data_IF_643394727393
#
_entry.id   IF_643394727393
#
_cell.length_a   1.000
_cell.length_b   1.000
_cell.length_c   1.000
_cell.angle_alpha   90.00
_cell.angle_beta   90.00
_cell.angle_gamma   90.00
#
_symmetry.space_group_name_H-M   'P 1'
#
loop_
_entity.id
_entity.type
_entity.pdbx_description
1 polymer ?
#
# COMPACT_ATOMS: atom_id res chain seq x y z
N UNK A 1 46.59 12.67 14.52
CA UNK A 1 46.06 11.84 13.79
C UNK A 1 44.45 12.52 14.26
N UNK A 2 43.24 12.27 13.51
CA UNK A 2 42.10 12.83 13.83
C UNK A 2 41.44 11.73 14.70
N UNK A 3 41.02 12.33 15.79
CA UNK A 3 40.66 11.21 16.99
C UNK A 3 39.33 10.75 16.10
N UNK A 4 39.39 9.34 16.15
CA UNK A 4 38.21 8.21 15.35
C UNK A 4 36.79 7.96 16.67
N UNK A 5 37.44 8.43 17.63
CA UNK A 5 36.36 8.95 18.87
C UNK A 5 35.39 9.62 18.09
N UNK A 6 35.61 10.42 18.02
CA UNK A 6 34.50 11.73 17.65
C UNK A 6 33.67 11.46 16.85
N UNK A 7 33.81 10.46 15.35
CA UNK A 7 33.37 10.68 14.65
C UNK A 7 31.91 9.56 14.66
N UNK A 8 32.73 8.12 15.83
CA UNK A 8 31.63 7.40 16.85
C UNK A 8 30.87 8.50 17.46
N UNK A 9 31.07 8.98 18.10
CA UNK A 9 30.44 9.69 19.16
C UNK A 9 29.01 10.66 18.70
N UNK A 10 29.65 11.67 17.56
CA UNK A 10 28.67 12.28 16.78
C UNK A 10 27.56 10.97 15.66
N UNK A 11 28.01 10.17 15.73
CA UNK A 11 27.40 9.20 14.78
C UNK A 11 26.05 8.57 15.99
N UNK A 12 26.49 7.97 17.11
CA UNK A 12 25.70 7.62 17.87
C UNK A 12 24.39 8.82 18.94
N UNK A 13 25.02 9.87 18.40
CA UNK A 13 23.59 10.71 19.12
C UNK A 13 22.86 11.31 17.82
N UNK A 14 23.38 11.33 16.59
CA UNK A 14 22.35 11.29 15.39
C UNK A 14 21.66 9.98 15.75
N UNK A 15 22.24 8.75 15.69
CA UNK A 15 20.86 7.78 16.12
C UNK A 15 20.09 7.64 17.07
N UNK A 16 20.72 8.40 17.99
CA UNK A 16 19.62 8.77 18.84
C UNK A 16 18.19 9.78 18.76
N UNK A 17 18.62 10.99 18.05
CA UNK A 17 17.93 11.56 17.95
C UNK A 17 16.98 11.25 17.06
N UNK A 18 17.28 10.70 15.70
CA UNK A 18 16.91 9.77 14.71
C UNK A 18 15.53 9.05 15.40
N UNK A 19 15.95 8.38 16.49
CA UNK A 19 15.26 7.02 17.29
C UNK A 19 13.98 8.25 18.06
N UNK A 20 14.37 9.42 18.61
CA UNK A 20 13.28 10.46 19.20
C UNK A 20 12.10 10.77 18.40
N UNK A 21 13.08 11.19 17.11
CA UNK A 21 11.76 11.87 16.44
C UNK A 21 11.08 10.72 15.59
N UNK A 22 11.35 9.65 15.32
CA UNK A 22 10.71 7.96 15.39
C UNK A 22 9.07 8.19 16.25
N UNK A 23 9.83 8.07 17.19
CA UNK A 23 9.40 7.52 18.34
C UNK A 23 7.87 9.06 18.66
N UNK A 24 8.52 9.82 18.04
CA UNK A 24 7.72 11.29 18.38
C UNK A 24 6.65 11.25 17.64
N UNK A 25 7.14 11.14 16.13
CA UNK A 25 5.73 10.50 15.35
C UNK A 25 4.85 9.74 15.47
N UNK A 26 5.33 8.47 15.58
CA UNK A 26 4.58 7.45 15.92
C UNK A 26 3.52 7.71 17.47
N UNK A 27 3.79 8.66 18.49
CA UNK A 27 2.92 9.32 19.18
C UNK A 27 1.82 10.09 18.49
N UNK A 28 2.26 11.02 18.21
CA UNK A 28 2.02 12.28 17.33
C UNK A 28 0.45 11.51 16.22
N UNK A 29 0.78 10.81 15.48
CA UNK A 29 0.00 9.50 14.57
C UNK A 29 -0.70 8.18 15.42
N UNK A 30 -0.68 8.10 16.56
CA UNK A 30 -1.21 6.52 16.86
C UNK A 30 -2.36 6.84 17.05
N UNK A 31 -3.14 8.24 17.35
CA UNK A 31 -4.87 8.39 17.31
C UNK A 31 -5.16 8.97 15.68
N UNK A 32 -4.50 9.42 14.88
CA UNK A 32 -4.41 9.60 13.64
C UNK A 32 -5.48 8.82 12.62
N UNK A 33 -6.12 8.68 13.11
CA UNK A 33 -7.27 7.92 12.03
C UNK A 33 -6.58 7.87 10.41
N UNK A 34 -6.09 6.99 9.83
CA UNK A 34 -5.18 6.73 8.58
C UNK A 34 -6.66 7.39 7.69
N UNK A 35 -6.45 8.46 6.91
CA UNK A 35 -7.51 9.38 6.49
C UNK A 35 -8.24 7.87 5.31
N UNK A 36 -9.71 8.36 6.18
CA UNK A 36 -10.62 7.11 5.32
C UNK A 36 -10.40 6.90 4.38
N UNK A 37 -9.69 5.98 3.92
CA UNK A 37 -9.18 5.36 2.08
C UNK A 37 -11.16 4.47 2.11
N UNK A 38 -12.01 5.21 1.66
CA UNK A 38 -13.90 4.85 1.07
C UNK A 38 -13.20 3.44 0.63
N UNK A 39 -13.29 2.59 1.44
CA UNK A 39 -12.92 1.54 0.70
C UNK A 39 -13.83 1.10 -0.61
N UNK A 40 -13.53 0.92 -1.49
CA UNK A 40 -13.87 0.68 -2.71
C UNK A 40 -15.23 -0.19 -2.62
N UNK A 41 -16.32 -0.10 -2.98
CA UNK A 41 -17.28 -1.52 -3.43
C UNK A 41 -16.81 -2.34 -4.46
N UNK A 42 -16.84 -3.62 -4.85
CA UNK A 42 -16.06 -4.30 -5.75
C UNK A 42 -16.69 -4.03 -7.08
N UNK A 43 -17.84 -3.07 -7.29
CA UNK A 43 -18.17 -2.64 -9.08
C UNK A 43 -16.99 -1.27 -9.08
N UNK A 44 -17.13 -0.39 -7.95
CA UNK A 44 -15.91 0.30 -8.29
C UNK A 44 -14.57 0.06 -8.26
N UNK A 45 -13.81 -0.85 -7.76
CA UNK A 45 -12.35 -1.69 -8.18
C UNK A 45 -12.79 -2.12 -9.04
N UNK A 46 -13.96 -2.58 -9.97
CA UNK A 46 -13.72 -3.17 -11.02
C UNK A 46 -13.63 -1.83 -12.44
N UNK A 47 -14.41 -0.92 -12.12
CA UNK A 47 -14.44 0.28 -12.94
C UNK A 47 -12.96 1.08 -12.70
N UNK A 48 -12.16 0.81 -11.53
CA UNK A 48 -11.18 1.93 -11.90
C UNK A 48 -10.12 0.41 -12.28
N UNK A 49 -10.33 -0.64 -12.35
CA UNK A 49 -9.14 -1.82 -12.65
C UNK A 49 -9.66 -1.36 -14.59
N UNK A 50 -11.00 -1.14 -14.81
CA UNK A 50 -11.02 -1.41 -16.41
C UNK A 50 -10.31 -0.21 -16.81
N UNK A 51 -10.14 0.99 -16.13
CA UNK A 51 -10.13 2.92 -16.87
C UNK A 51 -8.26 2.32 -16.56
N UNK A 52 -8.02 2.42 -15.39
CA UNK A 52 -6.47 2.61 -15.06
C UNK A 52 -5.54 1.25 -14.14
N UNK A 53 -6.26 -0.17 -14.54
CA UNK A 53 -5.50 -0.95 -14.23
C UNK A 53 -4.63 -1.36 -14.59
N UNK A 54 -3.35 -0.90 -15.54
CA UNK A 54 -2.54 -1.37 -15.72
C UNK A 54 -0.99 -0.53 -15.83
N UNK A 55 -1.80 1.02 -15.23
CA UNK A 55 -0.89 1.64 -15.03
C UNK A 55 -1.13 1.69 -12.78
N UNK A 56 -2.01 1.26 -12.73
CA UNK A 56 -1.96 0.49 -11.09
C UNK A 56 -1.29 -0.63 -11.22
N UNK A 57 -0.95 -1.54 -11.82
CA UNK A 57 -0.05 -2.90 -11.90
C UNK A 57 1.24 -2.34 -12.04
N UNK A 58 1.85 -1.43 -12.69
CA UNK A 58 3.06 -0.64 -13.25
C UNK A 58 3.32 -0.36 -11.77
N UNK A 59 2.48 0.30 -11.15
CA UNK A 59 2.82 1.17 -10.26
C UNK A 59 3.22 0.39 -8.88
N UNK A 60 2.41 -0.66 -8.46
CA UNK A 60 2.52 -2.28 -7.60
C UNK A 60 3.71 -3.10 -8.28
N UNK A 61 3.91 -3.23 -9.53
CA UNK A 61 5.67 -3.70 -9.95
C UNK A 61 6.62 -2.90 -9.54
N UNK A 62 6.73 -1.37 -9.93
CA UNK A 62 7.66 -0.80 -9.34
C UNK A 62 7.88 -0.31 -7.79
N UNK A 63 6.59 -0.12 -6.69
CA UNK A 63 7.05 -0.05 -5.50
C UNK A 63 6.84 -1.22 -4.66
N UNK A 64 6.41 -2.59 -4.88
CA UNK A 64 6.59 -3.40 -4.46
C UNK A 64 6.80 -5.03 -4.78
N UNK A 65 7.32 -4.68 -6.58
CA UNK A 65 7.50 -5.96 -6.47
C UNK A 65 6.86 -6.66 -8.09
N UNK A 66 6.80 -7.21 -8.76
CA UNK A 66 6.30 -8.18 -10.21
C UNK A 66 5.04 -9.33 -9.45
N UNK A 67 5.51 -9.86 -8.49
CA UNK A 67 4.97 -10.77 -7.44
C UNK A 67 3.60 -10.37 -6.93
N UNK A 68 3.96 -9.16 -6.49
CA UNK A 68 2.26 -8.57 -5.99
C UNK A 68 1.59 -7.57 -6.62
N UNK A 69 2.01 -6.93 -7.90
CA UNK A 69 1.29 -6.73 -9.13
C UNK A 69 0.97 -8.04 -9.96
N UNK A 70 1.17 -8.99 -10.02
CA UNK A 70 0.34 -10.27 -10.55
C UNK A 70 -0.83 -10.78 -9.53
N UNK A 71 -0.62 -10.60 -8.11
CA UNK A 71 -1.44 -10.88 -7.19
C UNK A 71 -2.54 -10.00 -7.28
N UNK A 72 -2.70 -8.74 -7.62
CA UNK A 72 -3.47 -8.00 -7.76
C UNK A 72 -3.97 -8.33 -9.11
N UNK A 73 -3.75 -8.20 -10.33
CA UNK A 73 -4.01 -8.87 -11.73
C UNK A 73 -4.98 -10.15 -10.90
N UNK A 74 -4.78 -10.93 -10.41
CA UNK A 74 -5.10 -12.10 -10.56
C UNK A 74 -6.64 -12.08 -9.56
N UNK A 75 -6.68 -11.25 -8.57
CA UNK A 75 -7.47 -10.58 -7.66
C UNK A 75 -8.84 -10.29 -8.16
N UNK A 76 -8.13 -9.14 -9.05
CA UNK A 76 -9.05 -8.50 -10.05
C UNK A 76 -9.93 -9.42 -11.13
N UNK A 77 -9.10 -10.06 -11.63
CA UNK A 77 -10.28 -11.30 -12.67
C UNK A 77 -11.14 -11.86 -12.05
N UNK A 78 -10.43 -12.30 -10.87
CA UNK A 78 -11.78 -13.52 -9.62
C UNK A 78 -12.70 -12.41 -9.51
N UNK A 79 -12.75 -11.02 -9.38
CA UNK A 79 -13.58 -10.24 -8.97
C UNK A 79 -14.59 -9.90 -9.71
N UNK A 80 -14.16 -9.82 -11.06
CA UNK A 80 -14.56 -9.55 -12.66
C UNK A 80 -15.70 -11.26 -12.76
N UNK A 81 -14.93 -12.00 -12.15
CA UNK A 81 -15.86 -13.63 -12.44
C UNK A 81 -16.75 -13.84 -11.96
N UNK A 82 -16.69 -13.40 -10.33
CA UNK A 82 -17.89 -13.51 -9.26
C UNK A 82 -18.88 -12.22 -9.91
N UNK A 83 -18.66 -11.21 -10.34
CA UNK A 83 -19.31 -10.01 -10.53
C UNK A 83 -20.30 -10.66 -11.64
N UNK A 84 -19.57 -10.98 -12.62
CA UNK A 84 -20.64 -11.52 -13.90
C UNK A 84 -21.09 -12.80 -13.67
N UNK A 85 -21.01 -13.64 -12.55
CA UNK A 85 -22.01 -14.86 -12.30
C UNK A 85 -22.87 -14.49 -11.61
N UNK A 86 -23.06 -13.44 -10.37
CA UNK A 86 -24.18 -12.65 -9.97
C UNK A 86 -24.97 -12.20 -10.98
N UNK A 87 -24.75 -12.09 -11.87
CA UNK A 87 -25.82 -11.57 -13.01
C UNK A 87 -26.57 -12.65 -14.08
N UNK A 88 -25.95 -13.76 -13.92
CA UNK A 88 -26.33 -14.50 -14.72
C UNK A 88 -27.52 -16.11 -13.79
N UNK A 89 -27.03 -15.73 -12.54
CA UNK A 89 -27.82 -16.61 -11.73
C UNK A 89 -29.24 -15.28 -11.40
N UNK A 90 -29.40 -14.31 -11.66
CA UNK A 90 -30.33 -13.03 -11.37
C UNK A 90 -31.36 -13.04 -12.67
N UNK A 91 -31.31 -14.16 -13.72
CA UNK A 91 -32.24 -13.99 -14.68
C UNK A 91 -33.78 -14.74 -13.95
N UNK A 92 -34.57 -14.67 -13.57
CA UNK A 92 -35.91 -15.30 -13.82
C UNK A 92 -36.60 -16.39 -15.10
N UNK A 93 -36.63 -17.09 -14.57
CA UNK A 93 -36.96 -18.10 -15.83
C UNK A 93 -38.47 -17.42 -16.22
#
# INVERSE_FOLDING_TARGET
MPNENIYDEVLGDVKDIMLEIRDGIKKQYKNVKPFGVKQLTPQQQLEQYHSSGYEIFKQIAQTEGVDKATDYRDKMERLQEQTARRFTDARPN
#
